data_IF_043884405199
#
_entry.id   IF_043884405199
#
_cell.length_a   1.000
_cell.length_b   1.000
_cell.length_c   1.000
_cell.angle_alpha   90.00
_cell.angle_beta   90.00
_cell.angle_gamma   90.00
#
_symmetry.space_group_name_H-M   'P 1'
#
loop_
_entity.id
_entity.type
_entity.pdbx_description
1 polymer ?
#
# COMPACT_ATOMS: atom_id res chain seq x y z
N UNK A 1 -1.26 -7.06 -17.95
CA UNK A 1 -1.37 -6.78 -16.60
C UNK A 1 -2.53 -6.64 -16.34
N UNK A 2 -3.26 -7.58 -14.91
CA UNK A 2 -4.50 -6.77 -14.62
C UNK A 2 -4.10 -6.00 -13.82
N UNK A 3 -5.61 -5.23 -13.54
CA UNK A 3 -5.57 -3.98 -12.86
C UNK A 3 -5.51 -4.12 -11.45
N UNK A 4 -4.67 -3.64 -10.87
CA UNK A 4 -5.17 -3.04 -9.28
C UNK A 4 -6.33 -3.03 -8.98
N UNK A 5 -7.03 -4.11 -8.22
CA UNK A 5 -8.48 -4.21 -7.86
C UNK A 5 -8.34 -4.76 -6.08
N UNK A 6 -9.63 -4.55 -5.79
CA UNK A 6 -9.81 -4.62 -4.07
C UNK A 6 -9.48 -6.41 -3.68
N UNK A 7 -9.33 -7.34 -4.36
CA UNK A 7 -9.14 -8.38 -3.84
C UNK A 7 -7.08 -8.69 -3.77
N UNK A 8 -6.77 -7.97 -4.88
CA UNK A 8 -5.20 -7.68 -4.39
C UNK A 8 -5.22 -6.81 -3.60
N UNK A 9 -5.31 -5.60 -3.43
CA UNK A 9 -5.10 -4.71 -2.46
C UNK A 9 -5.63 -5.68 -0.81
N UNK A 10 -6.68 -6.11 -0.70
CA UNK A 10 -6.59 -7.21 0.26
C UNK A 10 -5.21 -8.30 0.58
N UNK A 11 -5.15 -8.81 0.12
CA UNK A 11 -3.73 -9.69 0.21
C UNK A 11 -2.44 -9.18 0.39
N UNK A 12 -2.28 -7.72 0.49
CA UNK A 12 -1.35 -6.91 1.19
C UNK A 12 -1.77 -6.16 2.48
N UNK A 13 -2.66 -6.34 3.03
CA UNK A 13 -3.06 -5.56 4.42
C UNK A 13 -2.53 -6.41 5.34
N UNK A 14 -1.81 -5.10 6.18
CA UNK A 14 -1.14 -5.70 7.00
C UNK A 14 0.58 -5.87 6.98
N UNK A 15 0.81 -5.68 5.36
CA UNK A 15 2.08 -5.48 5.18
C UNK A 15 2.97 -4.69 4.37
N UNK A 16 3.76 -4.26 4.74
CA UNK A 16 4.80 -3.24 4.20
C UNK A 16 4.82 -3.42 2.65
N UNK A 17 4.62 -1.84 2.14
CA UNK A 17 4.46 -2.36 0.44
C UNK A 17 5.16 -0.73 -0.05
N UNK A 18 5.83 -1.19 -1.22
CA UNK A 18 5.91 0.07 -2.09
C UNK A 18 4.82 0.11 -3.04
N UNK A 19 4.24 1.72 -3.01
CA UNK A 19 2.95 1.69 -4.15
C UNK A 19 3.51 2.26 -4.79
N UNK A 20 3.25 1.69 -6.45
CA UNK A 20 3.49 2.32 -7.72
C UNK A 20 2.25 2.62 -8.18
N UNK A 21 2.22 4.28 -8.38
CA UNK A 21 0.86 5.06 -8.92
C UNK A 21 1.33 4.86 -10.38
N UNK A 22 -0.26 5.25 -10.95
CA UNK A 22 -0.27 5.66 -12.33
C UNK A 22 0.16 6.59 -13.09
N UNK A 23 0.72 7.80 -12.12
CA UNK A 23 1.58 8.61 -12.32
C UNK A 23 2.67 8.85 -12.98
N UNK A 24 3.32 7.31 -12.28
CA UNK A 24 4.89 7.16 -12.56
C UNK A 24 5.34 7.32 -10.95
N UNK A 25 4.93 8.55 -9.74
CA UNK A 25 5.54 8.20 -8.41
C UNK A 25 5.57 7.02 -8.08
N UNK A 26 6.01 6.97 -6.52
CA UNK A 26 6.12 5.86 -5.60
C UNK A 26 6.17 6.42 -4.34
N UNK A 27 5.37 5.76 -3.96
CA UNK A 27 5.20 6.11 -2.38
C UNK A 27 5.72 4.70 -1.44
N UNK A 28 6.89 5.28 -0.74
CA UNK A 28 7.95 3.68 -0.33
C UNK A 28 7.75 3.44 1.14
N UNK A 29 7.87 2.05 1.70
CA UNK A 29 7.73 2.00 2.95
C UNK A 29 6.34 2.35 3.77
N UNK A 30 4.99 2.02 3.12
CA UNK A 30 4.02 2.02 3.89
C UNK A 30 3.37 0.68 4.37
N UNK A 31 2.46 0.92 5.32
CA UNK A 31 1.69 -0.28 5.45
C UNK A 31 0.62 0.26 4.87
N UNK A 32 -0.36 -1.25 3.90
CA UNK A 32 -1.85 -1.18 4.23
C UNK A 32 -2.89 -1.46 5.61
N UNK A 33 -3.19 -0.46 5.66
CA UNK A 33 -4.08 -0.90 7.11
C UNK A 33 -5.67 -1.34 6.93
N UNK A 34 -6.11 -0.41 5.93
CA UNK A 34 -7.76 -0.83 6.15
C UNK A 34 -7.95 -0.45 4.42
N UNK A 35 -8.92 -1.29 4.27
CA UNK A 35 -10.06 -1.19 2.82
C UNK A 35 -10.89 -0.35 3.28
N UNK A 36 -11.23 0.97 2.78
CA UNK A 36 -12.16 1.75 2.39
C UNK A 36 -13.03 1.55 1.08
N UNK A 37 -14.11 1.87 1.54
CA UNK A 37 -15.12 1.99 0.18
C UNK A 37 -16.17 2.70 0.54
N UNK A 38 -16.74 4.11 -0.47
CA UNK A 38 -17.55 4.56 -0.41
C UNK A 38 -18.59 4.42 -0.83
N UNK A 39 -19.82 4.30 -0.23
CA UNK A 39 -21.07 3.87 -0.71
C UNK A 39 -22.07 4.63 -1.12
N UNK A 40 -21.56 5.63 -1.49
CA UNK A 40 -21.94 6.86 -2.51
C UNK A 40 -21.42 6.69 -3.69
N UNK A 41 -20.19 6.96 -3.75
CA UNK A 41 -19.18 7.23 -5.25
C UNK A 41 -18.92 6.30 -5.80
N UNK A 42 -19.34 4.72 -5.28
CA UNK A 42 -18.09 3.48 -5.06
C UNK A 42 -16.94 2.96 -5.39
N UNK A 43 -15.91 4.40 -5.35
CA UNK A 43 -14.66 4.65 -5.18
C UNK A 43 -14.10 3.72 -3.65
N UNK A 44 -12.90 3.38 -4.32
CA UNK A 44 -12.40 2.06 -3.01
C UNK A 44 -11.03 2.82 -2.65
N UNK A 45 -10.23 2.85 -1.20
CA UNK A 45 -9.49 3.38 -1.11
C UNK A 45 -8.49 2.44 -0.55
N UNK A 46 -7.36 2.85 -0.27
CA UNK A 46 -6.61 2.04 0.67
C UNK A 46 -6.06 3.03 1.69
N UNK A 47 -5.70 2.88 3.07
CA UNK A 47 -5.88 3.58 3.76
C UNK A 47 -4.23 2.88 4.10
N UNK A 48 -3.12 4.23 3.99
CA UNK A 48 -1.70 3.43 4.17
C UNK A 48 -1.49 4.35 5.24
N UNK A 49 -0.22 3.56 6.30
CA UNK A 49 0.38 4.26 7.29
C UNK A 49 1.89 4.31 6.94
N UNK A 50 2.41 5.18 6.81
CA UNK A 50 4.16 5.27 6.61
C UNK A 50 4.48 4.77 7.34
N UNK A 51 5.93 4.14 7.63
CA UNK A 51 6.52 3.08 8.18
C UNK A 51 7.65 4.16 9.69
N UNK A 52 7.57 4.28 10.90
CA UNK A 52 8.20 4.98 11.33
C UNK A 52 7.27 6.54 11.90
N UNK A 53 6.39 6.34 11.31
CA UNK A 53 5.37 7.74 11.57
C UNK A 53 4.23 7.11 11.65
N UNK A 54 3.24 8.13 12.44
CA UNK A 54 1.73 7.97 12.85
C UNK A 54 0.93 8.47 11.78
N UNK A 55 1.23 8.92 10.62
CA UNK A 55 0.90 9.81 9.84
C UNK A 55 -0.15 8.47 8.82
N UNK A 56 -1.43 8.72 8.63
CA UNK A 56 -2.11 7.86 8.12
C UNK A 56 -2.85 8.90 6.92
N UNK A 57 -2.26 8.02 5.71
CA UNK A 57 -3.58 8.71 4.47
C UNK A 57 -3.77 7.59 3.72
N UNK A 58 -5.14 8.33 2.64
CA UNK A 58 -5.78 7.20 1.77
C UNK A 58 -5.37 7.46 0.01
N UNK A 59 -5.30 6.36 -0.51
CA UNK A 59 -4.70 6.47 -2.06
C UNK A 59 -6.38 5.89 -2.56
N UNK A 60 -6.72 6.14 -3.73
CA UNK A 60 -7.79 5.67 -4.33
C UNK A 60 -6.78 4.35 -5.36
N UNK A 61 -7.97 3.10 -5.29
CA UNK A 61 -7.58 2.00 -5.79
C UNK A 61 -7.12 2.24 -7.10
N UNK A 62 -8.13 3.02 -7.75
CA UNK A 62 -7.88 3.57 -9.47
C UNK A 62 -6.74 3.84 -9.76
N UNK A 63 -6.10 5.10 -8.59
CA UNK A 63 -4.51 5.90 -8.76
C UNK A 63 -3.30 4.64 -8.65
N UNK A 64 -3.49 3.59 -8.06
CA UNK A 64 -2.32 2.21 -8.17
C UNK A 64 -2.27 1.26 -8.82
N UNK A 65 -1.29 1.46 -9.66
CA UNK A 65 -0.79 0.40 -10.66
C UNK A 65 -0.48 -0.88 -10.28
N UNK A 66 0.13 -1.14 -9.48
CA UNK A 66 0.91 -2.19 -8.64
C UNK A 66 1.14 -1.93 -7.65
N UNK A 67 1.53 -2.94 -6.33
CA UNK A 67 1.95 -3.26 -4.97
C UNK A 67 3.45 -4.16 -4.76
N UNK A 68 4.33 -3.50 -4.63
CA UNK A 68 5.34 -4.65 -3.85
C UNK A 68 5.32 -4.85 -2.85
N UNK A 69 5.50 -6.05 -2.00
CA UNK A 69 5.68 -6.39 -0.96
C UNK A 69 6.75 -6.14 0.23
N UNK A 70 7.19 -5.57 0.55
CA UNK A 70 8.56 -5.59 0.96
C UNK A 70 8.71 -6.20 1.91
N UNK A 71 9.86 -7.30 1.45
CA UNK A 71 10.34 -8.45 2.19
C UNK A 71 11.12 -8.02 3.53
N UNK A 72 10.75 -7.81 4.68
CA UNK A 72 11.27 -7.42 5.74
C UNK A 72 12.07 -8.35 6.68
N UNK A 73 12.51 -9.20 5.99
CA UNK A 73 13.46 -10.58 6.13
C UNK A 73 14.92 -9.39 5.42
N UNK A 74 15.43 -8.77 4.53
CA UNK A 74 16.13 -8.10 4.12
C UNK A 74 16.61 -7.14 5.03
N UNK A 75 15.94 -6.49 5.66
CA UNK A 75 16.40 -5.37 7.03
C UNK A 75 16.85 -5.55 8.41
N UNK A 76 16.41 -7.00 8.37
CA UNK A 76 16.95 -7.79 10.18
C UNK A 76 18.35 -7.93 9.79
N UNK A 77 19.04 -7.79 8.39
CA UNK A 77 20.41 -8.54 8.80
C UNK A 77 21.16 -6.93 8.50
N UNK A 78 20.82 -5.89 9.28
CA UNK A 78 21.55 -4.84 9.48
C UNK A 78 22.46 -4.51 10.54
N UNK A 79 21.38 -5.08 11.81
CA UNK A 79 21.47 -4.63 13.26
C UNK A 79 22.23 -5.83 14.16
N UNK A 80 23.65 -6.35 13.33
CA UNK A 80 24.05 -7.30 13.67
C UNK A 80 25.64 -6.62 13.28
N UNK A 81 25.87 -5.72 14.59
CA UNK A 81 27.36 -5.52 14.95
C UNK A 81 27.72 -5.07 16.31
#
# INVERSE_FOLDING_TARGET
>A
MERFNMNMAKSFLGKNVNVHLKDGSVIVNVQFSELLRDEFSREAFIRCVAYGKENEFKIPLRSIAWAEQLNLNLFLTCDRN
#
